data_IF_258924776640
#
_entry.id   IF_258924776640
#
_cell.length_a   1.000
_cell.length_b   1.000
_cell.length_c   1.000
_cell.angle_alpha   90.00
_cell.angle_beta   90.00
_cell.angle_gamma   90.00
#
_symmetry.space_group_name_H-M   'P 1'
#
loop_
_entity.id
_entity.type
_entity.pdbx_description
1 polymer ?
#
# COMPACT_ATOMS: atom_id res chain seq x y z
N UNK A 1 -20.47 -40.03 -31.19
CA UNK A 1 -20.05 -39.88 -29.60
C UNK A 1 -19.17 -38.53 -29.52
N UNK A 2 -18.99 -37.34 -29.48
CA UNK A 2 -18.09 -36.50 -29.11
C UNK A 2 -17.62 -36.32 -27.69
N UNK A 3 -16.52 -36.64 -27.56
CA UNK A 3 -15.71 -36.38 -26.49
C UNK A 3 -15.27 -35.41 -26.33
N UNK A 4 -15.62 -34.57 -25.49
CA UNK A 4 -15.66 -33.02 -25.08
C UNK A 4 -14.29 -33.62 -23.88
N UNK A 5 -12.95 -33.18 -24.16
CA UNK A 5 -12.23 -33.36 -23.45
C UNK A 5 -12.10 -32.05 -22.75
N UNK A 6 -12.68 -32.20 -21.61
CA UNK A 6 -12.51 -30.80 -20.42
C UNK A 6 -10.47 -30.70 -20.31
N UNK A 7 -9.94 -29.59 -20.67
CA UNK A 7 -9.19 -28.94 -20.78
C UNK A 7 -8.73 -28.08 -19.46
N UNK A 8 -8.38 -28.95 -18.33
CA UNK A 8 -8.27 -28.29 -17.13
C UNK A 8 -7.13 -27.18 -17.11
N UNK A 9 -7.44 -26.34 -17.23
CA UNK A 9 -6.04 -25.37 -17.27
C UNK A 9 -5.46 -25.20 -15.53
N UNK A 10 -4.46 -25.95 -15.24
CA UNK A 10 -3.56 -26.22 -14.33
C UNK A 10 -2.58 -24.74 -13.91
N UNK A 11 -3.31 -23.37 -13.40
CA UNK A 11 -2.31 -22.73 -13.36
C UNK A 11 -1.29 -22.95 -12.53
N UNK A 12 -0.31 -22.51 -12.65
CA UNK A 12 1.21 -23.31 -11.65
C UNK A 12 0.66 -22.27 -10.34
N UNK A 13 0.80 -23.35 -9.12
CA UNK A 13 0.63 -23.32 -7.91
C UNK A 13 2.22 -22.87 -7.01
N UNK A 14 2.34 -21.49 -7.24
CA UNK A 14 3.28 -20.84 -6.43
C UNK A 14 3.19 -21.43 -4.95
N UNK A 15 4.33 -22.57 -4.64
CA UNK A 15 4.35 -22.52 -3.46
C UNK A 15 6.04 -22.11 -2.77
N UNK A 16 5.76 -21.62 -1.67
CA UNK A 16 7.20 -21.13 -1.02
C UNK A 16 7.14 -22.07 -0.17
N UNK A 17 8.48 -22.32 0.72
CA UNK A 17 9.08 -22.94 2.10
C UNK A 17 8.48 -21.29 2.56
N UNK A 18 8.45 -21.60 4.20
CA UNK A 18 8.64 -21.11 5.12
C UNK A 18 9.59 -20.88 5.88
N UNK A 19 10.75 -19.84 6.58
CA UNK A 19 9.88 -18.67 6.91
C UNK A 19 9.61 -18.06 5.07
N UNK A 20 8.89 -17.07 5.00
CA UNK A 20 8.12 -16.21 3.84
C UNK A 20 7.84 -14.99 4.11
N UNK A 21 8.98 -13.96 3.21
CA UNK A 21 8.83 -12.51 3.11
C UNK A 21 8.19 -12.51 1.87
N UNK A 22 6.96 -11.32 1.23
CA UNK A 22 6.21 -11.03 -0.08
C UNK A 22 6.16 -9.78 0.47
N UNK A 23 7.00 -9.19 -0.77
CA UNK A 23 6.53 -7.32 -1.00
C UNK A 23 5.80 -6.90 -2.45
N UNK A 24 4.91 -5.52 -2.32
CA UNK A 24 5.34 -5.35 -3.75
C UNK A 24 6.01 -4.69 -3.88
N UNK A 25 5.99 -4.60 -5.30
CA UNK A 25 7.32 -3.89 -6.01
C UNK A 25 8.64 -4.37 -6.00
N UNK A 26 9.52 -3.99 -6.63
CA UNK A 26 11.18 -4.18 -6.75
C UNK A 26 12.17 -3.96 -5.58
N UNK A 27 11.31 -3.80 -4.11
CA UNK A 27 12.04 -3.38 -3.12
C UNK A 27 13.37 -4.20 -2.56
N UNK A 28 13.74 -4.98 -2.87
CA UNK A 28 14.72 -5.94 -2.98
C UNK A 28 15.65 -5.89 -1.41
N UNK A 29 15.61 -4.92 -1.02
CA UNK A 29 16.63 -4.71 0.23
C UNK A 29 15.23 -4.13 1.25
N UNK A 30 14.04 -4.12 1.32
CA UNK A 30 13.66 -4.06 2.09
C UNK A 30 13.22 -5.29 2.31
N UNK A 31 12.86 -6.08 1.38
CA UNK A 31 12.52 -7.93 1.52
C UNK A 31 14.00 -8.41 2.43
N UNK A 32 15.02 -8.17 2.17
CA UNK A 32 16.36 -8.85 2.31
C UNK A 32 16.13 -8.09 3.91
N UNK A 33 16.13 -7.01 4.46
CA UNK A 33 15.92 -6.75 5.77
C UNK A 33 14.89 -6.98 6.50
N UNK A 34 13.77 -7.20 6.21
CA UNK A 34 12.72 -8.08 6.68
C UNK A 34 13.27 -9.81 6.71
N UNK A 35 14.05 -10.24 6.17
CA UNK A 35 14.41 -11.21 5.99
C UNK A 35 15.52 -11.79 7.04
N UNK A 36 15.96 -10.82 7.48
CA UNK A 36 17.44 -10.84 7.91
C UNK A 36 17.32 -11.14 9.04
N UNK A 37 15.92 -9.96 9.44
CA UNK A 37 15.33 -9.53 10.99
C UNK A 37 15.23 -11.06 11.38
N UNK A 38 14.44 -12.13 10.71
CA UNK A 38 13.47 -13.08 11.11
C UNK A 38 14.98 -14.16 11.06
N UNK A 39 15.87 -14.39 10.20
CA UNK A 39 17.22 -14.93 10.49
C UNK A 39 17.72 -14.42 12.09
N UNK A 40 17.99 -13.38 12.75
CA UNK A 40 18.18 -13.07 14.10
C UNK A 40 17.23 -13.63 15.03
N UNK A 41 16.23 -14.10 14.93
CA UNK A 41 15.24 -14.68 15.41
C UNK A 41 14.34 -13.56 16.20
N UNK A 42 14.11 -12.33 14.90
CA UNK A 42 12.90 -11.38 15.62
C UNK A 42 11.44 -11.77 15.11
N UNK A 43 10.69 -11.37 16.17
CA UNK A 43 9.57 -11.80 15.40
C UNK A 43 8.91 -11.41 13.94
N UNK A 44 7.59 -11.45 13.66
CA UNK A 44 6.78 -11.40 12.17
C UNK A 44 7.00 -10.17 12.23
N UNK A 45 6.14 -9.22 13.19
CA UNK A 45 6.24 -7.76 13.82
C UNK A 45 7.40 -6.79 13.51
N UNK A 46 8.19 -7.32 14.01
CA UNK A 46 9.71 -7.14 13.56
C UNK A 46 10.49 -7.28 12.50
N UNK A 47 10.13 -8.04 11.72
CA UNK A 47 10.57 -8.35 10.76
C UNK A 47 10.26 -7.22 9.33
N UNK A 48 8.54 -7.03 9.56
CA UNK A 48 7.70 -6.25 8.67
C UNK A 48 7.94 -4.96 8.73
N UNK A 49 8.13 -4.39 10.27
CA UNK A 49 8.73 -3.41 10.55
C UNK A 49 9.98 -2.50 9.66
N UNK A 50 11.08 -3.61 9.94
CA UNK A 50 12.36 -3.50 9.75
C UNK A 50 12.45 -3.50 7.92
N UNK A 51 11.50 -4.19 7.32
CA UNK A 51 11.38 -3.96 5.66
C UNK A 51 10.55 -2.74 5.62
N UNK A 52 9.34 -2.44 6.20
CA UNK A 52 8.86 -1.61 5.42
C UNK A 52 9.79 0.03 5.98
N UNK A 53 10.40 0.13 7.32
CA UNK A 53 10.89 1.10 7.40
C UNK A 53 12.51 1.36 6.98
N UNK A 54 12.72 0.30 6.22
CA UNK A 54 14.42 0.34 5.36
C UNK A 54 13.76 1.08 3.93
N UNK A 55 13.09 1.02 3.82
CA UNK A 55 11.88 1.69 2.22
C UNK A 55 11.49 2.79 2.85
N UNK A 56 11.41 3.28 4.13
CA UNK A 56 10.86 4.92 4.53
C UNK A 56 12.23 5.35 4.36
N UNK A 57 13.16 5.09 4.94
CA UNK A 57 14.80 5.34 5.12
C UNK A 57 15.42 5.77 3.86
N UNK A 58 14.77 4.95 2.88
CA UNK A 58 15.44 4.89 1.60
C UNK A 58 15.05 5.41 0.60
N UNK A 59 14.15 5.96 0.92
CA UNK A 59 13.11 6.36 -0.41
C UNK A 59 12.29 6.04 -1.70
N UNK A 60 12.95 3.97 -1.00
CA UNK A 60 12.55 3.41 -2.25
C UNK A 60 12.31 3.63 -3.50
N UNK A 61 11.80 3.85 -4.25
CA UNK A 61 11.27 4.24 -5.92
C UNK A 61 11.06 5.71 -5.84
N UNK A 62 10.86 6.49 -4.38
CA UNK A 62 10.27 7.80 -3.98
C UNK A 62 9.00 8.04 -3.84
N UNK A 63 8.12 7.13 -3.54
CA UNK A 63 6.44 7.00 -3.26
C UNK A 63 6.21 6.09 -1.92
N UNK A 64 7.28 6.09 -1.25
CA UNK A 64 7.58 5.78 -0.20
C UNK A 64 8.65 6.23 0.83
N UNK A 65 8.58 6.84 2.54
CA UNK A 65 9.34 7.89 3.25
C UNK A 65 9.15 9.46 2.62
N UNK A 66 10.07 9.95 3.18
CA UNK A 66 9.82 11.48 3.02
C UNK A 66 10.56 11.90 1.59
N UNK A 67 9.96 13.29 1.61
CA UNK A 67 11.11 13.91 0.22
C UNK A 67 10.43 13.66 -1.12
N UNK A 68 9.36 13.09 -1.76
CA UNK A 68 8.53 13.24 -2.95
C UNK A 68 7.42 13.78 -2.54
N UNK A 69 6.15 13.27 -3.24
CA UNK A 69 4.70 13.65 -3.29
C UNK A 69 4.04 14.50 -2.40
N UNK A 70 4.96 15.59 -2.68
CA UNK A 70 3.95 17.32 -2.05
C UNK A 70 2.52 16.71 -2.12
N UNK A 71 1.95 17.59 -1.27
CA UNK A 71 0.89 17.68 -1.55
C UNK A 71 0.59 19.53 -2.58
N UNK A 72 -0.56 19.79 -1.80
CA UNK A 72 -1.11 20.69 -2.80
C UNK A 72 -0.67 22.47 -2.18
N UNK A 73 -0.14 22.24 -0.99
CA UNK A 73 0.55 23.29 0.02
C UNK A 73 2.33 22.88 -0.09
N UNK A 74 2.86 21.90 -0.67
CA UNK A 74 4.30 21.58 -0.94
C UNK A 74 5.08 20.71 0.24
N UNK A 75 4.40 20.04 1.28
CA UNK A 75 4.21 19.52 2.61
C UNK A 75 4.28 18.02 2.28
N UNK A 76 5.27 17.42 2.75
CA UNK A 76 5.53 15.67 1.96
C UNK A 76 4.38 15.44 3.82
N UNK A 77 3.17 14.06 3.65
CA UNK A 77 3.05 13.52 4.70
C UNK A 77 3.14 11.93 4.45
N UNK A 78 3.15 11.31 5.58
CA UNK A 78 3.33 9.50 5.47
C UNK A 78 2.03 8.88 5.92
N UNK A 79 1.87 8.11 5.50
CA UNK A 79 0.35 6.83 6.08
C UNK A 79 1.06 5.61 5.89
N UNK A 80 0.43 4.97 7.51
CA UNK A 80 1.45 3.71 7.70
C UNK A 80 0.54 2.71 7.76
N UNK A 81 0.60 1.48 8.26
CA UNK A 81 0.37 0.63 9.18
C UNK A 81 0.68 -0.52 9.45
N UNK A 82 0.52 -1.15 10.43
CA UNK A 82 1.16 -2.48 11.06
C UNK A 82 -0.43 -3.54 11.61
N UNK A 83 -0.05 -4.30 11.84
CA UNK A 83 -1.28 -5.51 11.89
C UNK A 83 -0.29 -7.19 12.17
N UNK A 84 -0.07 -7.38 13.79
CA UNK A 84 -0.03 -8.78 14.17
C UNK A 84 -1.29 -9.38 14.09
N UNK A 85 -0.97 -10.80 12.98
CA UNK A 85 -2.56 -11.29 12.92
C UNK A 85 -2.48 -12.99 13.77
N UNK A 86 -1.47 -12.78 14.82
CA UNK A 86 -1.56 -13.66 16.07
C UNK A 86 -2.35 -13.35 17.34
N UNK A 87 -2.67 -11.46 17.28
CA UNK A 87 -3.69 -10.96 18.35
C UNK A 87 -4.73 -10.23 17.67
N UNK A 88 -4.43 -9.90 16.25
CA UNK A 88 -5.37 -9.33 15.52
C UNK A 88 -5.37 -7.35 15.72
N UNK A 89 -3.87 -7.25 16.19
CA UNK A 89 -3.51 -5.77 17.12
C UNK A 89 -3.19 -5.63 15.96
N UNK A 90 -3.32 -4.24 15.60
CA UNK A 90 -3.19 -2.92 14.38
C UNK A 90 -3.18 -1.87 15.38
N UNK A 91 -1.83 -1.26 14.01
CA UNK A 91 -1.30 -0.04 14.37
C UNK A 91 -1.74 0.61 13.53
N UNK A 92 -2.52 2.25 13.11
CA UNK A 92 -1.66 3.12 11.88
C UNK A 92 -1.96 4.51 12.58
N UNK A 93 -1.11 4.91 11.51
CA UNK A 93 -0.94 6.89 11.09
C UNK A 93 -1.02 7.42 9.96
N UNK A 94 -2.05 7.93 9.69
CA UNK A 94 -2.51 8.89 8.39
C UNK A 94 -2.16 10.35 8.46
N UNK A 95 -2.06 11.01 7.54
CA UNK A 95 -0.98 12.27 7.82
C UNK A 95 0.02 12.61 8.59
N UNK A 96 0.39 12.05 8.89
CA UNK A 96 1.79 12.20 10.19
C UNK A 96 2.80 12.85 9.35
N UNK A 97 3.62 13.83 10.17
CA UNK A 97 4.03 15.30 9.57
C UNK A 97 5.41 14.65 9.92
N UNK A 98 6.56 15.18 10.14
CA UNK A 98 7.84 15.49 10.66
C UNK A 98 8.15 14.23 10.77
N UNK A 99 7.86 13.23 10.84
CA UNK A 99 8.82 12.08 11.39
C UNK A 99 8.78 10.97 10.09
N UNK A 100 9.92 10.61 9.73
CA UNK A 100 10.17 9.91 8.80
C UNK A 100 9.98 8.41 9.04
N UNK A 101 9.90 8.43 10.13
CA UNK A 101 9.42 6.71 10.77
C UNK A 101 7.94 5.98 10.85
N UNK A 102 7.58 6.12 9.54
CA UNK A 102 6.17 6.64 9.79
C UNK A 102 5.36 4.94 10.14
N UNK A 103 5.87 3.72 9.66
CA UNK A 103 5.67 1.95 10.57
C UNK A 103 6.05 2.22 11.74
N UNK A 104 7.38 3.30 12.19
CA UNK A 104 7.23 2.58 14.26
C UNK A 104 6.32 3.49 14.16
N UNK A 105 6.04 4.66 13.99
CA UNK A 105 5.06 5.25 14.77
C UNK A 105 3.41 4.73 14.56
N UNK A 106 3.49 3.59 13.38
CA UNK A 106 1.87 3.07 13.47
C UNK A 106 2.54 1.83 14.49
N UNK A 107 3.70 1.15 14.99
CA UNK A 107 3.85 0.47 15.42
C UNK A 107 3.73 0.46 17.49
N UNK A 108 4.46 2.00 17.34
CA UNK A 108 4.06 2.84 18.61
C UNK A 108 2.67 2.62 19.29
N UNK A 109 1.70 3.21 18.60
CA UNK A 109 0.15 3.40 18.24
C UNK A 109 -0.32 1.92 18.58
N UNK A 110 0.09 0.87 17.96
CA UNK A 110 -0.79 -0.65 18.04
C UNK A 110 0.28 -1.45 19.94
N UNK A 111 1.40 -0.51 19.89
CA UNK A 111 1.98 -1.67 21.21
C UNK A 111 1.82 -0.77 22.67
N UNK A 112 1.68 0.85 22.70
CA UNK A 112 1.94 1.80 23.47
C UNK A 112 0.48 2.28 23.69
N UNK A 113 -0.74 2.39 23.01
CA UNK A 113 -2.47 2.47 23.35
C UNK A 113 -3.71 1.22 23.26
N UNK A 114 -4.51 1.71 23.23
CA UNK A 114 -5.62 0.90 22.95
C UNK A 114 -6.53 1.63 21.70
N UNK A 115 -5.69 2.70 20.95
CA UNK A 115 -6.25 3.01 20.10
C UNK A 115 -5.23 2.34 18.84
N UNK A 116 -6.23 2.17 17.52
CA UNK A 116 -5.77 1.61 16.34
C UNK A 116 -5.32 2.66 15.31
N UNK A 117 -5.48 3.79 15.23
CA UNK A 117 -5.28 4.85 14.72
C UNK A 117 -4.95 6.25 14.86
N UNK A 118 -3.88 6.53 14.49
CA UNK A 118 -4.00 8.36 14.86
C UNK A 118 -3.87 9.06 13.57
N UNK A 119 -3.99 10.28 13.45
CA UNK A 119 -3.97 11.20 11.93
C UNK A 119 -3.61 12.51 12.24
N UNK A 120 -2.59 13.04 11.48
CA UNK A 120 -2.68 15.02 11.17
C UNK A 120 -1.66 14.75 12.03
N UNK A 121 -1.85 16.28 12.84
CA UNK A 121 -0.90 16.93 14.12
C UNK A 121 -0.54 15.90 14.99
N UNK A 122 -1.93 15.69 15.46
CA UNK A 122 -1.78 14.82 16.88
C UNK A 122 -1.14 13.92 16.32
N UNK A 123 -1.26 13.05 15.67
CA UNK A 123 -0.40 11.86 15.26
C UNK A 123 0.85 11.94 15.24
N UNK A 124 1.64 13.56 14.79
CA UNK A 124 2.96 14.10 14.78
C UNK A 124 3.28 14.30 16.45
N UNK A 125 2.52 14.98 16.94
CA UNK A 125 2.41 15.03 18.61
C UNK A 125 2.89 13.99 19.07
N UNK A 126 2.04 13.09 19.18
CA UNK A 126 2.23 11.62 19.94
C UNK A 126 3.37 10.76 19.53
N UNK A 127 4.29 11.09 18.24
CA UNK A 127 5.13 10.12 18.01
C UNK A 127 6.39 11.00 18.66
N UNK A 128 6.39 12.21 18.77
CA UNK A 128 7.53 13.02 19.28
C UNK A 128 7.19 12.94 20.72
N UNK A 129 6.24 12.79 21.43
CA UNK A 129 6.05 12.31 22.96
C UNK A 129 6.40 11.12 23.16
N UNK A 130 6.33 9.59 22.09
CA UNK A 130 6.93 8.35 21.95
C UNK A 130 8.60 8.75 21.75
N UNK A 131 9.21 9.59 21.71
CA UNK A 131 10.79 9.83 21.54
C UNK A 131 11.27 9.76 19.65
N UNK A 132 10.41 9.49 18.54
CA UNK A 132 10.52 9.62 17.51
C UNK A 132 10.97 11.40 17.23
N UNK A 133 12.26 11.18 16.07
CA UNK A 133 12.67 12.52 16.27
C UNK A 133 12.04 13.33 14.79
N UNK A 134 12.00 14.47 15.32
CA UNK A 134 10.97 15.21 14.37
C UNK A 134 12.12 15.91 13.43
N UNK A 135 11.67 16.05 12.06
CA UNK A 135 12.09 16.40 10.93
C UNK A 135 11.60 16.74 9.95
N UNK A 136 12.48 18.10 8.91
CA UNK A 136 11.58 18.25 8.10
C UNK A 136 11.46 16.94 7.01
N UNK A 137 10.78 16.71 6.44
CA UNK A 137 10.29 15.91 5.46
C UNK A 137 10.07 15.76 3.97
N UNK A 138 10.80 17.86 3.50
CA UNK A 138 10.69 17.97 2.52
C UNK A 138 12.62 17.83 1.94
N UNK A 139 12.45 17.82 0.51
CA UNK A 139 13.48 17.32 -0.10
C UNK A 139 13.84 18.55 -1.17
N UNK A 140 15.01 18.76 -2.24
CA UNK A 140 15.25 19.39 -3.13
C UNK A 140 14.43 18.51 -4.10
N UNK A 141 13.99 18.04 -4.55
CA UNK A 141 12.86 16.46 -4.95
C UNK A 141 11.62 17.65 -4.98
N UNK A 142 11.23 16.98 -4.08
CA UNK A 142 9.30 17.48 -3.84
C UNK A 142 9.49 19.21 -3.58
N UNK A 143 10.55 19.96 -3.46
CA UNK A 143 10.23 21.50 -3.83
C UNK A 143 10.25 21.53 -5.07
N UNK A 144 10.85 20.77 -6.03
CA UNK A 144 10.84 21.22 -7.40
C UNK A 144 9.52 20.35 -7.89
N UNK A 145 9.14 19.32 -7.69
CA UNK A 145 7.88 19.08 -7.96
C UNK A 145 6.63 20.26 -7.79
N UNK A 146 6.80 20.65 -6.50
CA UNK A 146 6.09 21.37 -6.00
C UNK A 146 5.72 23.14 -7.03
N UNK A 147 6.85 23.47 -7.26
CA UNK A 147 6.91 24.56 -8.18
C UNK A 147 6.87 24.33 -9.60
N UNK A 148 7.20 23.35 -10.51
CA UNK A 148 6.66 22.47 -11.53
C UNK A 148 5.13 22.86 -11.55
N UNK A 149 4.36 21.79 -10.24
CA UNK A 149 3.37 21.81 -10.74
C UNK A 149 2.42 23.64 -10.32
N UNK A 150 3.00 24.00 -9.51
CA UNK A 150 2.56 25.39 -9.37
C UNK A 150 2.62 26.28 -10.67
N UNK A 151 3.95 26.00 -11.91
CA UNK A 151 3.90 26.61 -12.74
C UNK A 151 3.26 26.57 -14.26
N UNK A 152 2.64 25.02 -13.70
CA UNK A 152 1.76 24.09 -14.49
C UNK A 152 0.27 24.34 -14.46
N UNK A 153 -0.19 25.52 -13.71
CA UNK A 153 -1.27 26.40 -13.23
C UNK A 153 -1.70 24.82 -12.18
N UNK A 154 -1.21 24.72 -11.23
CA UNK A 154 -1.35 23.53 -10.29
C UNK A 154 -2.61 22.47 -10.86
N UNK A 155 -1.56 21.32 -12.08
CA UNK A 155 -2.19 20.21 -12.57
C UNK A 155 -1.20 19.25 -12.65
N UNK A 156 -1.89 17.57 -12.63
CA UNK A 156 -3.31 17.80 -11.97
C UNK A 156 -3.76 17.80 -10.87
N UNK A 157 -5.13 18.11 -10.26
CA UNK A 157 -4.97 18.25 -9.53
C UNK A 157 -6.38 17.22 -8.92
N UNK A 158 -6.77 17.33 -7.71
CA UNK A 158 -8.57 16.13 -7.38
C UNK A 158 -9.27 17.38 -7.13
N UNK A 159 -8.99 18.63 -7.45
CA UNK A 159 -10.72 19.16 -7.26
C UNK A 159 -11.73 19.23 -8.26
N UNK A 160 -12.80 19.32 -8.15
CA UNK A 160 -14.08 18.83 -8.68
C UNK A 160 -15.54 19.64 -8.56
N UNK A 161 -16.22 20.07 -9.57
CA UNK A 161 -17.24 20.95 -8.58
C UNK A 161 -17.17 22.37 -7.98
N UNK A 162 -15.68 22.70 -8.50
CA UNK A 162 -15.52 23.96 -7.16
C UNK A 162 -15.53 25.52 -8.58
N UNK A 163 -15.57 26.18 -8.10
CA UNK A 163 -15.26 27.76 -8.91
C UNK A 163 -13.83 28.48 -8.07
N UNK A 164 -13.06 28.74 -8.90
CA UNK A 164 -12.46 28.99 -10.18
C UNK A 164 -12.86 27.33 -10.95
N UNK A 165 -12.83 27.55 -11.87
CA UNK A 165 -12.24 26.67 -13.08
C UNK A 165 -10.90 25.35 -12.46
N UNK A 166 -10.68 24.17 -11.94
CA UNK A 166 -10.03 23.96 -11.26
C UNK A 166 -8.85 22.99 -12.21
N UNK A 167 -9.09 23.22 -13.59
CA UNK A 167 -8.33 22.59 -14.83
C UNK A 167 -7.34 24.11 -15.55
N UNK A 168 -7.80 25.28 -14.98
CA UNK A 168 -7.45 26.37 -15.37
C UNK A 168 -6.58 27.19 -13.62
N UNK A 169 -6.69 27.24 -12.80
CA UNK A 169 -6.73 28.07 -11.55
C UNK A 169 -6.45 26.84 -10.36
N UNK A 170 -5.58 27.89 -9.58
CA UNK A 170 -4.82 26.99 -8.57
C UNK A 170 -6.00 27.53 -7.10
N UNK A 171 -6.78 27.90 -7.49
CA UNK A 171 -7.64 28.06 -6.68
C UNK A 171 -7.51 30.04 -5.69
N UNK A 172 -7.84 30.17 -4.69
CA UNK A 172 -9.03 29.52 -3.85
C UNK A 172 -10.36 29.13 -4.33
N UNK A 173 -10.35 28.15 -4.06
CA UNK A 173 -11.80 27.09 -4.27
C UNK A 173 -13.22 27.16 -3.53
N UNK A 174 -14.27 27.61 -4.20
CA UNK A 174 -15.49 27.61 -3.50
C UNK A 174 -16.75 26.14 -4.29
N UNK A 175 -17.42 25.53 -3.54
CA UNK A 175 -18.17 24.94 -4.10
C UNK A 175 -18.85 26.04 -5.50
N UNK A 176 -19.29 25.38 -6.22
CA UNK A 176 -20.00 25.37 -7.51
C UNK A 176 -21.86 25.48 -6.68
N UNK A 177 -22.73 26.29 -6.73
CA UNK A 177 -24.36 26.11 -6.31
C UNK A 177 -24.53 25.11 -7.10
N UNK A 178 -25.03 23.65 -6.66
CA UNK A 178 -25.64 22.34 -7.20
C UNK A 178 -26.34 22.97 -7.64
N UNK A 179 -26.97 23.77 -8.92
CA UNK A 179 -27.81 23.21 -10.15
C UNK A 179 -28.00 21.59 -10.90
N UNK A 180 -26.75 21.27 -10.93
CA UNK A 180 -26.95 20.16 -11.70
C UNK A 180 -25.69 18.87 -11.19
N UNK A 181 -26.25 17.95 -11.26
CA UNK A 181 -25.29 16.45 -11.25
C UNK A 181 -24.47 15.86 -12.55
N UNK A 182 -22.83 16.16 -12.67
CA UNK A 182 -22.34 16.17 -13.78
C UNK A 182 -22.05 14.81 -13.42
N UNK A 183 -21.89 14.04 -14.92
CA UNK A 183 -21.98 12.06 -14.99
C UNK A 183 -20.03 12.60 -14.67
N UNK A 184 -19.49 11.33 -14.28
CA UNK A 184 -18.38 11.42 -13.68
C UNK A 184 -16.88 11.36 -14.93
N UNK A 185 -16.73 12.67 -14.36
CA UNK A 185 -15.55 12.58 -15.43
C UNK A 185 -14.20 11.47 -15.07
N UNK A 186 -13.65 11.38 -16.61
CA UNK A 186 -12.39 10.34 -16.43
C UNK A 186 -11.53 11.40 -15.53
N UNK A 187 -11.16 10.84 -14.17
CA UNK A 187 -9.78 10.81 -13.97
C UNK A 187 -8.18 10.96 -14.93
N UNK A 188 -7.44 11.93 -15.39
CA UNK A 188 -6.58 11.68 -15.60
C UNK A 188 -5.52 11.82 -14.34
N UNK A 189 -5.17 10.31 -13.27
CA UNK A 189 -4.51 10.43 -12.64
C UNK A 189 -3.24 10.23 -13.09
N UNK A 190 -2.24 10.35 -12.26
CA UNK A 190 -0.33 9.83 -13.35
C UNK A 190 -0.53 8.65 -12.30
N UNK A 191 -0.64 7.39 -13.15
CA UNK A 191 -0.37 6.14 -12.78
C UNK A 191 0.96 6.24 -11.90
N UNK A 192 2.33 6.57 -12.16
CA UNK A 192 3.33 6.90 -11.40
C UNK A 192 3.62 7.36 -10.30
N UNK A 193 2.16 8.02 -9.60
CA UNK A 193 2.18 8.60 -8.29
C UNK A 193 1.17 8.15 -7.25
N UNK A 194 1.76 6.95 -7.52
CA UNK A 194 0.97 5.35 -6.25
C UNK A 194 1.51 4.46 -5.75
N UNK A 195 2.54 4.48 -5.74
CA UNK A 195 3.44 3.23 -5.21
C UNK A 195 3.46 3.05 -3.80
N UNK A 196 3.31 1.74 -3.71
CA UNK A 196 3.30 1.64 -1.98
C UNK A 196 3.85 0.55 -1.45
N UNK A 197 4.83 0.28 -0.37
CA UNK A 197 5.16 -0.66 0.30
C UNK A 197 4.13 -1.01 0.81
N UNK A 198 3.97 -2.48 0.07
CA UNK A 198 3.12 -3.65 1.23
C UNK A 198 3.91 -4.62 1.29
N UNK A 199 3.59 -5.06 2.58
CA UNK A 199 4.71 -6.13 3.20
C UNK A 199 3.80 -7.40 3.73
N UNK A 200 4.07 -8.30 3.14
CA UNK A 200 3.67 -9.57 4.40
C UNK A 200 4.57 -10.88 4.74
N UNK A 201 5.03 -10.86 6.24
CA UNK A 201 5.70 -11.67 6.72
C UNK A 201 5.48 -13.16 7.54
N UNK A 202 5.77 -13.77 6.49
CA UNK A 202 4.88 -15.31 7.60
C UNK A 202 6.25 -16.10 8.24
N UNK A 203 6.67 -16.21 9.59
CA UNK A 203 7.35 -17.22 10.08
C UNK A 203 7.41 -18.93 9.78
N UNK A 204 8.70 -19.25 10.36
CA UNK A 204 8.10 -20.98 10.71
C UNK A 204 7.72 -21.53 11.03
N UNK A 205 6.21 -20.98 12.03
CA UNK A 205 5.37 -21.30 12.67
C UNK A 205 4.03 -21.29 12.17
N UNK A 206 3.82 -20.53 11.15
CA UNK A 206 2.55 -19.56 10.14
C UNK A 206 2.21 -18.32 11.40
N UNK A 207 3.13 -17.94 11.86
CA UNK A 207 2.37 -16.57 12.48
C UNK A 207 2.28 -15.50 11.38
N UNK A 208 1.86 -14.85 11.29
CA UNK A 208 1.36 -13.73 10.43
C UNK A 208 1.73 -11.99 10.23
N UNK A 209 2.36 -11.24 10.10
CA UNK A 209 2.07 -9.84 10.32
C UNK A 209 1.84 -9.09 8.73
N UNK A 210 1.50 -8.24 8.66
CA UNK A 210 1.37 -7.14 7.22
C UNK A 210 1.52 -5.89 8.00
N UNK A 211 2.30 -5.16 6.88
CA UNK A 211 2.43 -3.75 7.00
C UNK A 211 2.37 -2.85 5.37
N UNK A 212 1.93 -1.16 5.72
CA UNK A 212 1.88 -0.50 4.29
C UNK A 212 2.67 0.35 5.08
N UNK A 213 3.31 1.13 3.60
CA UNK A 213 4.05 2.52 3.86
C UNK A 213 3.57 3.00 2.44
N UNK A 214 3.54 4.73 2.72
CA UNK A 214 3.64 5.32 1.43
C UNK A 214 3.50 6.48 2.09
N UNK A 215 4.30 7.75 0.64
CA UNK A 215 3.38 8.90 1.09
C UNK A 215 2.60 9.59 0.76
N UNK A 216 1.69 8.65 -0.49
CA UNK A 216 0.31 8.60 -0.99
C UNK A 216 0.39 9.04 -1.69
N UNK A 217 -0.34 10.27 -2.15
CA UNK A 217 -0.65 11.11 -3.98
C UNK A 217 -0.14 11.97 -3.82
N UNK A 218 0.61 11.94 -5.06
CA UNK A 218 1.43 13.94 -5.32
C UNK A 218 0.20 14.83 -5.67
N UNK A 219 0.72 15.89 -4.92
CA UNK A 219 -0.73 16.95 -5.16
C UNK A 219 -2.25 16.84 -4.80
N UNK A 220 -1.72 16.13 -3.58
CA UNK A 220 -3.24 15.61 -2.81
C UNK A 220 -3.73 16.89 -1.72
N UNK A 221 -5.11 16.87 -1.49
CA UNK A 221 -5.55 18.12 -0.60
C UNK A 221 -4.95 17.54 0.76
N UNK A 222 -4.58 18.39 1.74
CA UNK A 222 -3.63 18.50 3.20
C UNK A 222 -4.77 17.57 3.53
N UNK A 223 -4.18 16.63 4.28
CA UNK A 223 -5.26 15.74 4.98
C UNK A 223 -5.84 14.72 4.52
N UNK A 224 -5.16 14.27 3.14
CA UNK A 224 -5.61 13.06 2.57
C UNK A 224 -4.93 12.20 2.89
N UNK A 225 -5.82 11.35 3.44
CA UNK A 225 -5.19 9.89 3.51
C UNK A 225 -5.71 8.81 2.55
N UNK A 226 -4.55 7.71 2.25
CA UNK A 226 -5.35 7.05 1.16
C UNK A 226 -6.02 5.69 2.13
N UNK A 227 -5.48 4.41 1.40
CA UNK A 227 -5.49 3.06 1.42
C UNK A 227 -4.72 2.67 2.70
N UNK A 228 -3.39 2.77 2.54
CA UNK A 228 -2.19 2.12 3.60
C UNK A 228 -2.54 2.12 4.73
N UNK A 229 -2.71 3.10 5.43
CA UNK A 229 -3.33 3.33 6.89
C UNK A 229 -4.63 2.70 7.42
N UNK A 230 -5.68 2.29 6.34
CA UNK A 230 -7.05 1.69 6.81
C UNK A 230 -6.65 0.24 6.27
N UNK A 231 -7.01 -0.94 7.68
CA UNK A 231 -7.12 -1.94 7.97
C UNK A 231 -7.98 -2.30 7.29
N UNK A 232 -7.34 -3.75 6.45
CA UNK A 232 -8.46 -4.16 5.33
C UNK A 232 -8.40 -4.05 3.89
N UNK A 233 -7.71 -2.38 4.12
CA UNK A 233 -7.21 -1.97 2.41
C UNK A 233 -5.89 -1.73 2.13
N UNK A 234 -5.46 -1.07 2.54
CA UNK A 234 -3.86 -1.54 2.52
C UNK A 234 -3.05 -2.96 2.99
N UNK A 235 -3.62 -3.50 4.32
CA UNK A 235 -2.64 -4.94 4.51
C UNK A 235 -4.19 -5.55 5.43
N UNK A 236 -3.91 -6.92 5.55
CA UNK A 236 -4.35 -7.52 6.30
C UNK A 236 -3.83 -8.78 7.15
N UNK A 237 -4.02 -9.28 8.05
CA UNK A 237 -3.18 -10.30 8.78
C UNK A 237 -4.02 -11.12 9.32
N UNK A 238 -3.59 -12.53 9.21
CA UNK A 238 -4.32 -13.44 10.01
C UNK A 238 -3.87 -14.72 10.30
N UNK A 239 -3.37 -14.91 11.70
CA UNK A 239 -2.06 -15.81 11.53
C UNK A 239 -2.81 -17.62 11.08
N UNK A 240 -4.08 -17.23 10.90
CA UNK A 240 -5.08 -18.89 11.06
C UNK A 240 -4.88 -18.95 9.60
N UNK A 241 -4.88 -17.91 8.69
CA UNK A 241 -5.21 -17.83 7.68
C UNK A 241 -3.76 -17.18 6.37
N UNK A 242 -3.43 -16.54 6.54
CA UNK A 242 -2.17 -15.59 5.89
C UNK A 242 -2.47 -13.99 5.85
N UNK A 243 -1.62 -13.31 5.06
CA UNK A 243 -2.23 -12.21 4.98
C UNK A 243 -2.00 -11.75 3.07
N UNK A 244 -2.40 -10.17 3.46
CA UNK A 244 -2.52 -9.89 2.09
C UNK A 244 -2.25 -8.20 2.58
N UNK A 245 -1.44 -7.52 1.67
CA UNK A 245 -1.61 -6.33 1.34
C UNK A 245 -1.28 -5.63 -0.17
N UNK A 246 -1.74 -4.55 -0.32
CA UNK A 246 -2.02 -3.48 -1.65
C UNK A 246 -1.03 -2.17 -1.92
N UNK A 247 -1.76 -1.73 -3.52
CA UNK A 247 -0.93 -0.72 -3.71
C UNK A 247 -1.56 -0.21 -4.95
N UNK A 248 -1.66 1.01 -5.10
CA UNK A 248 -1.89 1.47 -6.44
C UNK A 248 -2.94 2.63 -6.22
N UNK A 249 -4.06 3.20 -6.49
CA UNK A 249 -5.14 4.53 -6.27
C UNK A 249 -6.04 3.83 -5.35
N UNK A 250 -5.42 4.68 -3.80
CA UNK A 250 -5.74 4.59 -2.58
C UNK A 250 -7.34 5.30 -2.25
N UNK A 251 -7.39 5.78 -2.81
CA UNK A 251 -8.86 6.45 -2.85
C UNK A 251 -10.30 5.73 -3.72
N UNK A 252 -9.63 4.61 -4.55
CA UNK A 252 -10.55 3.75 -5.11
C UNK A 252 -10.68 2.47 -4.14
N UNK A 253 -9.06 1.86 -3.56
CA UNK A 253 -9.08 0.46 -3.26
C UNK A 253 -9.52 0.66 -1.86
N UNK A 254 -9.47 2.04 -1.36
CA UNK A 254 -10.24 1.99 0.26
C UNK A 254 -11.52 1.43 0.70
N UNK A 255 -12.33 1.63 -0.43
CA UNK A 255 -13.69 1.58 -0.90
C UNK A 255 -14.39 0.30 -0.86
N UNK A 256 -13.16 -0.83 -1.10
CA UNK A 256 -13.51 -2.12 -1.21
C UNK A 256 -12.55 -3.24 -0.37
N UNK A 257 -11.61 -2.70 0.59
CA UNK A 257 -10.86 -3.47 1.21
C UNK A 257 -10.36 -4.54 0.80
N UNK A 258 -9.27 -4.81 -0.45
CA UNK A 258 -8.91 -5.40 -1.10
C UNK A 258 -8.16 -7.34 -0.26
N UNK A 259 -7.86 -5.95 0.75
CA UNK A 259 -6.58 -7.00 1.58
C UNK A 259 -6.90 -7.96 2.48
N UNK A 260 -8.20 -7.34 3.15
CA UNK A 260 -9.41 -8.11 3.91
C UNK A 260 -10.21 -8.94 2.86
N UNK A 261 -10.68 -9.04 1.89
CA UNK A 261 -11.37 -9.57 0.91
C UNK A 261 -10.36 -10.85 0.79
N UNK A 262 -9.06 -10.52 0.36
CA UNK A 262 -8.30 -11.28 -0.23
C UNK A 262 -8.14 -12.26 0.69
N UNK A 263 -7.98 -11.96 2.45
CA UNK A 263 -7.81 -13.40 3.27
C UNK A 263 -9.00 -13.98 3.42
N UNK A 264 -10.44 -13.29 3.77
CA UNK A 264 -11.46 -14.23 3.99
C UNK A 264 -11.94 -14.92 2.52
N UNK A 265 -11.13 -14.23 1.60
CA UNK A 265 -11.28 -15.62 0.29
C UNK A 265 -10.19 -16.91 0.34
N UNK A 266 -9.01 -16.73 1.15
CA UNK A 266 -8.09 -17.65 1.50
C UNK A 266 -8.59 -18.44 3.23
N UNK A 267 -9.11 -17.67 3.72
CA UNK A 267 -10.40 -18.25 4.52
C UNK A 267 -11.23 -19.36 4.06
N UNK A 268 -11.64 -19.02 2.77
CA UNK A 268 -13.13 -20.26 2.35
C UNK A 268 -12.07 -21.04 1.48
N UNK A 269 -10.67 -21.09 1.36
CA UNK A 269 -10.09 -22.52 0.64
C UNK A 269 -9.55 -21.43 -0.44
N UNK A 270 -10.03 -20.61 -1.18
CA UNK A 270 -9.39 -20.07 -2.04
C UNK A 270 -7.72 -20.13 -2.12
N UNK A 271 -6.89 -20.67 -3.03
CA UNK A 271 -5.86 -19.99 -3.84
C UNK A 271 -5.09 -18.81 -3.55
N UNK A 272 -4.23 -18.47 -2.84
CA UNK A 272 -4.12 -16.84 -3.41
C UNK A 272 -3.69 -16.41 -4.02
N UNK A 273 -3.44 -17.07 -5.03
CA UNK A 273 -3.26 -16.06 -6.51
C UNK A 273 -4.90 -15.98 -7.13
N UNK A 274 -5.90 -16.72 -6.64
CA UNK A 274 -6.90 -16.37 -7.03
C UNK A 274 -8.00 -15.21 -5.76
N UNK A 275 -7.30 -15.66 -5.32
CA UNK A 275 -7.73 -14.23 -3.49
C UNK A 275 -7.47 -13.45 -4.43
N UNK A 276 -6.68 -12.98 -4.54
CA UNK A 276 -6.06 -11.54 -5.11
C UNK A 276 -6.79 -11.03 -6.03
N UNK A 277 -6.86 -12.18 -7.65
CA UNK A 277 -7.26 -11.82 -8.66
C UNK A 277 -8.85 -11.44 -8.35
N UNK A 278 -9.37 -11.99 -6.88
CA UNK A 278 -11.11 -11.67 -7.41
C UNK A 278 -11.15 -10.56 -6.14
N UNK A 279 -10.16 -9.97 -5.65
CA UNK A 279 -10.44 -8.89 -4.97
C UNK A 279 -10.06 -7.67 -6.02
N UNK A 280 -9.16 -7.74 -6.95
CA UNK A 280 -8.62 -6.81 -7.79
C UNK A 280 -10.30 -7.15 -8.66
N UNK A 281 -10.78 -8.05 -9.00
CA UNK A 281 -12.12 -8.33 -10.37
C UNK A 281 -12.95 -7.45 -9.64
N UNK A 282 -13.36 -7.32 -8.46
CA UNK A 282 -14.15 -6.58 -7.74
C UNK A 282 -14.56 -4.86 -7.53
N UNK A 283 -13.36 -4.34 -8.08
CA UNK A 283 -12.51 -3.49 -8.04
C UNK A 283 -13.09 -2.52 -9.59
N UNK A 284 -12.60 -3.88 -10.34
CA UNK A 284 -12.52 -3.56 -11.26
C UNK A 284 -13.99 -3.44 -11.98
N UNK A 285 -14.93 -4.19 -11.78
CA UNK A 285 -16.16 -3.86 -12.24
C UNK A 285 -17.10 -2.52 -12.25
N UNK A 286 -16.41 -1.73 -10.90
CA UNK A 286 -17.18 0.10 -10.87
C UNK A 286 -15.91 0.71 -11.68
N UNK A 287 -15.04 0.04 -11.06
CA UNK A 287 -13.59 1.39 -11.80
C UNK A 287 -12.76 0.57 -12.77
N UNK A 288 -13.06 0.81 -14.19
CA UNK A 288 -12.02 -0.82 -14.97
C UNK A 288 -10.95 0.14 -15.66
N UNK A 289 -10.67 1.71 -14.99
CA UNK A 289 -9.06 1.81 -15.24
C UNK A 289 -8.50 2.25 -13.99
N UNK A 290 -8.79 1.57 -12.92
CA UNK A 290 -7.93 2.00 -11.93
C UNK A 290 -6.62 1.28 -11.66
N UNK A 291 -5.50 2.17 -11.27
CA UNK A 291 -4.46 1.75 -10.70
C UNK A 291 -4.19 0.94 -9.70
N UNK A 292 -3.59 -0.59 -9.79
CA UNK A 292 -4.11 -1.09 -8.60
C UNK A 292 -3.42 -2.68 -8.78
N UNK A 293 -2.63 -3.38 -7.29
CA UNK A 293 -2.46 -4.53 -7.52
C UNK A 293 -2.67 -5.08 -5.80
N UNK A 294 -2.54 -6.45 -5.74
CA UNK A 294 -2.64 -7.19 -4.00
C UNK A 294 -2.05 -8.16 -4.40
N UNK A 295 -1.01 -8.10 -3.25
CA UNK A 295 0.12 -9.23 -2.96
C UNK A 295 -0.81 -10.47 -2.26
N UNK A 296 -1.27 -11.68 -2.09
CA UNK A 296 -1.59 -12.40 -0.90
C UNK A 296 -0.62 -13.58 -0.98
N UNK A 297 -0.72 -13.95 0.56
CA UNK A 297 0.19 -15.47 1.28
C UNK A 297 -0.25 -16.04 2.15
N UNK A 298 -0.51 -17.26 2.07
CA UNK A 298 -1.08 -18.23 3.09
C UNK A 298 -0.04 -19.01 3.82
N UNK A 299 -0.67 -19.27 5.14
CA UNK A 299 0.22 -20.03 6.42
C UNK A 299 0.90 -21.49 5.89
N UNK A 300 0.34 -21.86 4.58
CA UNK A 300 0.72 -23.39 4.12
C UNK A 300 2.18 -22.92 2.89
N UNK A 301 2.84 -21.73 2.96
CA UNK A 301 3.56 -21.29 1.98
C UNK A 301 2.70 -21.04 0.33
N UNK A 302 1.46 -21.22 0.63
CA UNK A 302 0.87 -20.39 -1.04
C UNK A 302 1.33 -18.86 -1.07
N UNK A 303 1.64 -18.46 -2.81
CA UNK A 303 1.53 -16.82 -2.37
C UNK A 303 1.13 -16.84 -3.77
N UNK A 304 0.68 -15.34 -4.00
CA UNK A 304 0.44 -14.61 -5.41
C UNK A 304 -0.32 -13.62 -5.52
N UNK A 305 -0.45 -13.27 -6.64
CA UNK A 305 -0.50 -11.41 -7.00
C UNK A 305 -1.50 -11.39 -8.06
N UNK A 306 -2.45 -10.23 -8.27
CA UNK A 306 -2.83 -9.67 -9.24
C UNK A 306 -2.80 -8.30 -9.27
N UNK A 307 -3.10 -7.55 -10.34
CA UNK A 307 -3.32 -6.66 -11.12
C UNK A 307 -4.51 -5.84 -11.97
N UNK A 308 -5.01 -4.86 -12.05
CA UNK A 308 -5.68 -4.48 -13.01
C UNK A 308 -4.89 -4.14 -14.37
N UNK A 309 -5.34 -4.37 -15.69
CA UNK A 309 -4.68 -4.05 -16.64
C UNK A 309 -5.40 -2.60 -17.23
N UNK A 310 -3.89 -1.77 -17.17
CA UNK A 310 -4.58 -0.65 -17.96
C UNK A 310 -3.57 0.13 -18.80
N UNK A 311 -3.41 0.81 -20.13
CA UNK A 311 -1.68 0.94 -20.80
C UNK A 311 -0.99 1.07 -19.72
N UNK A 312 -0.50 1.67 -18.63
CA UNK A 312 0.38 1.86 -18.08
C UNK A 312 0.79 0.37 -16.98
N UNK A 313 0.34 -0.25 -16.70
CA UNK A 313 0.58 -1.04 -15.77
C UNK A 313 -0.06 -2.81 -16.84
N UNK A 314 0.33 -3.35 -17.77
CA UNK A 314 0.30 -4.12 -17.81
C UNK A 314 0.85 -5.62 -17.30
N UNK A 315 2.14 -5.27 -16.81
CA UNK A 315 2.42 -6.25 -15.77
C UNK A 315 3.06 -5.71 -14.49
N UNK A 316 2.20 -6.63 -13.39
CA UNK A 316 3.10 -6.12 -11.77
C UNK A 316 4.17 -7.30 -11.22
N UNK A 317 5.35 -6.16 -11.16
CA UNK A 317 6.41 -6.67 -10.07
C UNK A 317 6.45 -6.86 -8.91
N UNK A 318 6.63 -8.25 -7.77
CA UNK A 318 6.82 -8.16 -6.38
C UNK A 318 8.22 -9.13 -6.19
N UNK A 319 8.26 -8.77 -4.81
CA UNK A 319 9.52 -9.51 -4.46
C UNK A 319 8.91 -10.41 -3.42
N UNK A 320 9.86 -12.10 -3.75
CA UNK A 320 9.50 -13.03 -2.43
C UNK A 320 11.22 -13.82 -2.33
N UNK A 321 10.82 -14.08 -0.46
CA UNK A 321 12.26 -14.09 -0.23
C UNK A 321 11.77 -15.54 0.80
N UNK A 322 12.03 -16.84 0.19
CA UNK A 322 11.63 -17.70 1.06
C UNK A 322 13.03 -18.70 1.58
N UNK A 323 13.00 -19.97 2.51
CA UNK A 323 13.80 -20.20 2.86
C UNK A 323 14.37 -21.48 1.80
N UNK A 324 13.72 -21.71 0.65
CA UNK A 324 13.99 -22.56 -0.10
C UNK A 324 15.20 -22.43 -1.14
N UNK A 325 14.76 -20.67 -1.35
CA UNK A 325 16.22 -20.27 -2.70
C UNK A 325 17.18 -19.66 -1.81
N UNK A 326 16.65 -19.38 -0.27
CA UNK A 326 17.46 -18.19 0.40
C UNK A 326 18.14 -17.02 0.00
N UNK A 327 17.18 -16.26 -1.28
CA UNK A 327 17.70 -15.30 -1.99
C UNK A 327 16.72 -14.68 -1.86
N UNK A 328 16.37 -13.46 -2.33
CA UNK A 328 15.44 -12.32 -2.60
C UNK A 328 15.50 -12.45 -4.15
N UNK A 329 13.89 -13.01 -4.48
CA UNK A 329 12.90 -13.25 -6.36
C UNK A 329 12.17 -12.26 -6.25
N UNK A 330 12.79 -11.70 -7.55
CA UNK A 330 11.30 -10.78 -8.36
C UNK A 330 10.80 -11.85 -9.35
N UNK A 331 9.51 -11.61 -8.66
CA UNK A 331 8.09 -12.87 -9.21
C UNK A 331 7.63 -11.13 -10.51
N UNK A 332 6.99 -11.54 -10.89
CA UNK A 332 5.75 -11.35 -12.22
C UNK A 332 4.91 -11.77 -12.76
N UNK A 333 3.25 -10.90 -12.58
CA UNK A 333 2.27 -11.41 -13.09
C UNK A 333 1.53 -10.47 -13.81
N UNK A 334 0.70 -11.07 -15.01
CA UNK A 334 0.36 -10.17 -16.41
C UNK A 334 -1.00 -9.83 -15.62
N UNK A 335 -1.48 -8.42 -16.09
CA UNK A 335 -2.43 -7.58 -15.12
C UNK A 335 -3.32 -8.03 -16.35
N UNK A 336 -4.94 -8.27 -15.72
CA UNK A 336 -5.86 -8.97 -16.69
C UNK A 336 -7.39 -7.93 -16.83
#
# INVERSE_FOLDING_TARGET
MIKIGLIICLLPISRASLPLVINTWRFEDATSAAWSTLQKGGSVVDAVERGCGLCELEQCDGSVGFGDHPDEQGETTLDAMIMNGDTMEVGAVGDLRRVKNAVGVARAVMENTDHTFLVGESASIFAENMGFKSEDLSTNKSITIFSQWLQNNCQPNYRKNVFPDPSKFCGPYKPKAMLWRPKHKKRNIDPRAHDTIGMIVIDKNGKVAAATSTNGANHKIPGRVGDSPVAGAGAYADSTVGGAAATGDGDVMMRFLPSFLAVELMRSGAEPSIACKTAISRIKKYYPTFFGAVICANTTGGYGAACNKIPELSQFSFMVFDSQTNQPRLEKVDCF
#
